data_IF_019561134607
#
_entry.id   IF_019561134607
#
_cell.length_a   1.000
_cell.length_b   1.000
_cell.length_c   1.000
_cell.angle_alpha   90.00
_cell.angle_beta   90.00
_cell.angle_gamma   90.00
#
_symmetry.space_group_name_H-M   'P 1'
#
loop_
_entity.id
_entity.type
_entity.pdbx_description
1 polymer ?
#
# COMPACT_ATOMS: atom_id res chain seq x y z
N UNK A 1 22.78 11.35 -14.22
CA UNK A 1 21.73 9.98 -14.62
C UNK A 1 20.85 10.35 -13.25
N UNK A 2 19.76 10.49 -12.88
CA UNK A 2 18.52 10.18 -11.32
C UNK A 2 18.67 8.89 -11.42
N UNK A 3 18.68 8.72 -9.72
CA UNK A 3 19.43 7.49 -9.33
C UNK A 3 18.53 6.67 -9.65
N UNK A 4 16.67 6.65 -9.95
CA UNK A 4 15.81 6.11 -10.21
C UNK A 4 16.08 5.46 -11.57
N UNK A 5 16.26 6.22 -12.39
CA UNK A 5 16.36 6.19 -13.54
C UNK A 5 17.54 5.08 -13.92
N UNK A 6 18.80 5.01 -13.26
CA UNK A 6 20.10 4.34 -13.40
C UNK A 6 19.53 3.20 -12.74
N UNK A 7 18.91 2.82 -11.70
CA UNK A 7 17.99 1.49 -11.42
C UNK A 7 17.31 0.75 -12.42
N UNK A 8 16.30 1.63 -12.63
CA UNK A 8 15.60 0.88 -14.15
C UNK A 8 16.19 0.17 -15.09
N UNK A 9 17.39 1.37 -15.50
CA UNK A 9 18.10 0.48 -16.63
C UNK A 9 18.56 -0.18 -16.07
N UNK A 10 19.27 -0.89 -14.88
CA UNK A 10 19.90 -1.99 -14.57
C UNK A 10 18.90 -3.72 -14.89
N UNK A 11 17.82 -2.95 -14.83
CA UNK A 11 16.78 -4.30 -15.44
C UNK A 11 16.87 -5.04 -16.81
N UNK A 12 17.81 -4.31 -17.71
CA UNK A 12 18.32 -4.82 -18.76
C UNK A 12 18.51 -5.94 -18.92
N UNK A 13 19.02 -6.76 -18.17
CA UNK A 13 19.66 -8.21 -17.96
C UNK A 13 18.28 -9.36 -17.43
N UNK A 14 17.17 -8.16 -17.01
CA UNK A 14 15.96 -9.51 -16.41
C UNK A 14 14.65 -9.85 -17.78
N UNK A 15 14.40 -10.85 -17.39
CA UNK A 15 12.88 -11.42 -18.50
C UNK A 15 12.27 -11.22 -18.03
N UNK A 16 10.99 -11.04 -19.11
CA UNK A 16 9.44 -11.23 -18.50
C UNK A 16 9.03 -12.75 -18.11
N UNK A 17 8.50 -13.12 -16.79
CA UNK A 17 7.93 -13.89 -16.54
C UNK A 17 6.66 -14.73 -17.37
N UNK A 18 6.01 -14.23 -17.69
CA UNK A 18 4.66 -14.26 -18.57
C UNK A 18 4.53 -13.66 -19.95
N UNK A 19 4.17 -13.64 -20.98
CA UNK A 19 3.31 -12.71 -21.90
C UNK A 19 2.57 -11.57 -21.49
N UNK A 20 2.57 -10.50 -21.41
CA UNK A 20 2.02 -9.22 -21.04
C UNK A 20 0.53 -9.60 -21.61
N UNK A 21 0.15 -9.24 -20.53
CA UNK A 21 -1.93 -9.94 -20.15
C UNK A 21 -2.24 -11.85 -19.92
N UNK A 22 -1.50 -12.17 -20.15
CA UNK A 22 -1.31 -13.74 -19.48
C UNK A 22 -1.59 -13.99 -18.53
N UNK A 23 -0.81 -13.36 -17.63
CA UNK A 23 -1.24 -13.89 -16.59
C UNK A 23 -0.68 -12.51 -15.40
N UNK A 24 -1.86 -12.53 -13.91
CA UNK A 24 -1.36 -11.23 -12.89
C UNK A 24 0.02 -12.28 -11.71
N UNK A 25 1.17 -10.89 -11.97
CA UNK A 25 2.02 -11.48 -11.68
C UNK A 25 2.78 -10.28 -10.97
N UNK A 26 2.17 -10.07 -9.50
CA UNK A 26 3.07 -9.12 -8.60
C UNK A 26 4.41 -8.59 -9.37
N UNK A 27 4.61 -7.19 -9.04
CA UNK A 27 5.82 -6.73 -9.18
C UNK A 27 5.99 -5.35 -9.00
N UNK A 28 7.54 -5.30 -7.80
CA UNK A 28 7.52 -4.06 -7.73
C UNK A 28 8.49 -3.45 -9.00
N UNK A 29 9.27 -4.00 -9.21
CA UNK A 29 9.85 -3.38 -10.55
C UNK A 29 8.85 -2.69 -11.33
N UNK A 30 8.32 -3.47 -11.84
CA UNK A 30 7.11 -2.47 -12.78
C UNK A 30 6.39 -1.54 -12.24
N UNK A 31 6.12 -0.82 -10.85
CA UNK A 31 6.20 -0.06 -10.23
C UNK A 31 7.28 1.11 -10.39
N UNK A 32 8.71 0.76 -10.32
CA UNK A 32 10.02 1.09 -10.54
C UNK A 32 10.27 2.03 -11.85
N UNK A 33 9.92 1.29 -12.82
CA UNK A 33 9.83 1.71 -13.96
C UNK A 33 8.55 2.66 -14.52
N UNK A 34 7.08 2.69 -13.35
CA UNK A 34 6.06 3.41 -13.82
C UNK A 34 6.60 5.32 -12.69
N UNK A 35 7.55 5.14 -11.46
CA UNK A 35 8.44 6.21 -11.17
C UNK A 35 9.12 6.76 -12.22
N UNK A 36 10.75 5.98 -12.83
CA UNK A 36 10.72 6.71 -13.86
C UNK A 36 10.04 7.17 -15.46
N UNK A 37 9.11 6.52 -14.92
CA UNK A 37 7.90 7.92 -16.56
C UNK A 37 7.53 8.77 -15.52
N UNK A 38 7.02 8.84 -14.23
CA UNK A 38 6.48 10.13 -13.87
C UNK A 38 7.54 10.66 -14.36
N UNK A 39 8.42 10.72 -13.39
CA UNK A 39 10.28 11.53 -13.58
C UNK A 39 10.31 12.13 -14.74
N UNK A 40 9.95 11.45 -15.77
CA UNK A 40 10.27 11.95 -17.41
C UNK A 40 9.26 12.64 -18.27
N UNK A 41 8.04 12.34 -18.36
CA UNK A 41 6.89 12.91 -18.35
C UNK A 41 6.91 14.17 -17.76
N UNK A 42 6.52 14.53 -16.26
CA UNK A 42 6.70 15.67 -15.53
C UNK A 42 8.04 16.31 -15.84
N UNK A 43 8.88 15.28 -16.28
CA UNK A 43 10.27 16.54 -15.83
C UNK A 43 10.74 17.04 -14.38
N UNK A 44 10.05 16.15 -13.15
CA UNK A 44 10.37 16.03 -12.12
C UNK A 44 11.20 15.15 -11.26
N UNK A 45 12.07 15.53 -10.55
CA UNK A 45 12.33 14.17 -9.96
C UNK A 45 10.60 13.29 -9.24
N UNK A 46 10.86 12.25 -9.17
CA UNK A 46 9.74 11.24 -8.75
C UNK A 46 9.42 11.72 -7.36
N UNK A 47 10.01 11.68 -6.06
CA UNK A 47 9.81 12.04 -4.91
C UNK A 47 9.74 13.72 -4.96
N UNK A 48 9.72 14.63 -5.43
CA UNK A 48 9.32 15.87 -5.40
C UNK A 48 8.06 16.18 -6.53
N UNK A 49 7.31 15.15 -7.22
CA UNK A 49 6.54 15.21 -8.18
C UNK A 49 5.57 14.39 -7.08
N UNK A 50 5.92 13.72 -6.55
CA UNK A 50 4.52 13.06 -5.21
C UNK A 50 4.74 14.29 -4.63
N UNK A 51 5.85 14.81 -3.38
CA UNK A 51 5.56 15.89 -2.95
C UNK A 51 4.91 17.14 -3.19
N UNK A 52 4.89 17.81 -4.49
CA UNK A 52 3.88 19.12 -4.77
C UNK A 52 2.54 18.46 -5.20
N UNK A 53 2.41 17.31 -5.73
CA UNK A 53 1.10 17.31 -6.58
C UNK A 53 0.11 16.31 -5.58
N UNK A 54 0.35 15.59 -4.98
CA UNK A 54 -0.19 14.67 -4.20
C UNK A 54 -0.54 15.15 -2.47
N UNK A 55 1.01 15.29 -1.79
CA UNK A 55 0.93 15.42 -0.20
C UNK A 55 0.90 16.52 0.28
N UNK A 56 1.17 17.51 -0.16
CA UNK A 56 1.09 18.76 -0.04
C UNK A 56 -0.38 19.23 -0.97
N UNK A 57 -0.86 19.23 -1.57
CA UNK A 57 -2.04 19.38 -1.86
C UNK A 57 -3.30 18.63 -0.90
N UNK A 58 -2.79 17.25 -0.10
CA UNK A 58 -3.63 16.92 0.98
C UNK A 58 -3.33 17.01 2.11
N UNK A 59 -2.33 18.06 2.09
CA UNK A 59 -1.89 18.59 3.57
C UNK A 59 -1.44 17.47 4.72
N UNK A 60 -0.92 16.06 3.77
CA UNK A 60 -0.35 15.50 4.36
C UNK A 60 1.28 15.52 4.61
N UNK A 61 1.40 16.81 5.43
CA UNK A 61 2.49 16.95 6.22
C UNK A 61 3.58 16.50 6.84
N UNK A 62 3.08 15.21 7.36
CA UNK A 62 4.03 14.44 7.87
C UNK A 62 4.41 13.01 7.07
N UNK A 63 4.03 12.96 5.82
CA UNK A 63 4.43 12.09 4.84
C UNK A 63 5.63 12.48 3.94
N UNK A 64 6.10 11.79 3.20
CA UNK A 64 7.35 11.83 2.21
C UNK A 64 7.97 10.73 2.02
N UNK A 65 8.54 10.63 0.80
CA UNK A 65 9.17 10.01 -0.24
C UNK A 65 10.53 9.87 -0.02
N UNK A 66 10.71 10.99 0.72
CA UNK A 66 12.55 10.53 1.34
C UNK A 66 12.80 10.50 3.17
N UNK A 67 13.53 9.84 3.11
CA UNK A 67 13.62 8.96 4.60
C UNK A 67 14.40 9.90 4.94
N UNK A 68 15.73 10.74 4.56
CA UNK A 68 16.25 11.60 5.33
C UNK A 68 15.51 12.94 6.32
N UNK A 69 13.97 13.28 5.50
CA UNK A 69 13.25 14.06 5.49
C UNK A 69 12.11 13.82 6.56
N UNK A 70 12.12 12.22 7.24
CA UNK A 70 11.46 11.91 8.14
C UNK A 70 11.82 12.77 9.91
N UNK A 71 10.33 12.95 10.44
CA UNK A 71 11.08 13.78 11.73
C UNK A 71 11.59 12.47 12.45
N UNK A 72 12.44 12.70 12.92
CA UNK A 72 12.69 11.80 13.90
C UNK A 72 12.10 11.26 15.31
N UNK A 73 11.75 12.49 15.99
CA UNK A 73 10.83 12.63 16.69
C UNK A 73 9.42 11.46 16.61
N UNK A 74 8.96 11.81 15.70
CA UNK A 74 7.77 10.90 15.37
C UNK A 74 8.41 9.60 14.99
N UNK A 75 9.47 9.09 14.36
CA UNK A 75 9.92 8.17 14.01
C UNK A 75 9.47 6.65 14.57
N UNK A 76 8.62 5.56 14.36
CA UNK A 76 8.87 4.61 14.47
C UNK A 76 9.88 3.19 14.12
N UNK A 77 10.58 2.39 15.21
CA UNK A 77 11.24 1.35 14.41
C UNK A 77 10.62 0.46 14.15
N UNK A 78 10.79 0.00 13.17
CA UNK A 78 10.11 -1.53 12.48
C UNK A 78 11.14 -2.70 13.39
N UNK A 79 10.56 -4.07 13.46
CA UNK A 79 11.39 -4.75 14.37
C UNK A 79 10.80 -6.56 13.22
N UNK A 80 11.85 -6.80 12.88
CA UNK A 80 11.46 -8.71 12.87
C UNK A 80 11.93 -9.30 13.68
N UNK A 81 10.68 -10.23 14.16
CA UNK A 81 10.37 -11.20 14.93
C UNK A 81 10.95 -12.52 14.71
N UNK A 82 11.92 -13.45 15.13
CA UNK A 82 12.65 -14.73 15.37
C UNK A 82 11.73 -15.75 16.23
N UNK A 83 11.56 -17.16 15.48
CA UNK A 83 10.62 -18.00 16.20
C UNK A 83 10.74 -18.42 17.86
N UNK A 84 12.13 -17.86 18.00
CA UNK A 84 12.06 -18.44 19.62
C UNK A 84 11.66 -16.97 20.54
N UNK A 85 10.86 -15.85 19.46
CA UNK A 85 10.15 -15.21 20.68
C UNK A 85 11.44 -13.72 20.51
N UNK A 86 12.12 -13.70 20.39
CA UNK A 86 13.32 -12.39 20.02
C UNK A 86 12.80 -11.55 18.84
N UNK A 87 13.11 -10.13 19.17
CA UNK A 87 13.30 -9.50 18.22
C UNK A 87 14.19 -8.50 17.61
N UNK A 88 14.73 -8.07 16.54
CA UNK A 88 15.36 -7.27 15.97
C UNK A 88 14.94 -6.17 15.30
N UNK A 89 15.50 -5.27 15.72
CA UNK A 89 15.48 -3.66 14.91
C UNK A 89 15.59 -3.96 13.96
N UNK A 90 15.32 -3.27 12.90
CA UNK A 90 15.11 -3.32 11.32
C UNK A 90 16.39 -1.55 10.87
N UNK A 91 17.26 -1.84 10.05
CA UNK A 91 17.68 -0.89 9.22
C UNK A 91 16.49 -0.36 8.34
N UNK A 92 16.00 0.99 8.34
CA UNK A 92 15.61 0.85 6.82
C UNK A 92 15.91 1.42 6.18
N UNK A 93 16.30 0.67 5.00
CA UNK A 93 16.89 1.15 3.59
C UNK A 93 16.20 0.91 2.75
N UNK A 94 15.88 2.44 1.65
CA UNK A 94 15.12 2.68 0.50
C UNK A 94 16.15 2.34 -0.47
N UNK A 95 16.26 1.22 -1.46
CA UNK A 95 16.62 1.10 -2.76
C UNK A 95 16.05 2.19 -3.58
N UNK A 96 16.53 3.58 -4.41
CA UNK A 96 16.28 4.26 -5.33
C UNK A 96 15.50 4.19 -5.71
N UNK A 97 15.52 2.99 -6.20
CA UNK A 97 14.66 1.69 -7.25
C UNK A 97 12.89 1.52 -6.47
N UNK A 98 13.41 1.49 -5.28
CA UNK A 98 12.02 0.85 -4.59
C UNK A 98 10.84 2.11 -4.25
N UNK A 99 11.80 3.47 -3.96
CA UNK A 99 11.01 4.50 -3.96
C UNK A 99 9.77 3.94 -4.41
N UNK A 100 9.10 4.07 -5.79
CA UNK A 100 7.67 4.36 -6.20
C UNK A 100 6.96 3.37 -5.89
N UNK A 101 7.60 2.17 -5.07
CA UNK A 101 6.79 1.26 -4.32
C UNK A 101 6.47 0.94 -2.84
N UNK A 102 7.61 1.28 -2.32
CA UNK A 102 7.49 1.13 -0.99
C UNK A 102 8.11 2.15 0.01
N UNK A 103 8.56 3.59 -0.98
CA UNK A 103 9.27 4.45 -0.18
C UNK A 103 8.25 5.52 0.52
N UNK A 104 7.20 5.33 0.64
CA UNK A 104 6.43 6.37 1.33
C UNK A 104 6.16 6.21 2.97
N UNK A 105 6.48 6.98 3.42
CA UNK A 105 7.04 7.23 5.06
C UNK A 105 5.35 7.80 5.31
N UNK A 106 4.99 7.39 5.85
CA UNK A 106 3.56 7.92 6.95
C UNK A 106 3.11 7.86 8.11
N UNK A 107 1.87 8.68 8.22
CA UNK A 107 1.11 8.31 9.44
C UNK A 107 -0.41 7.52 9.41
N UNK A 108 -0.67 7.35 10.54
CA UNK A 108 -2.23 7.52 10.51
C UNK A 108 -3.07 8.79 10.05
N UNK A 109 -2.81 9.98 11.29
CA UNK A 109 -3.40 11.15 10.58
C UNK A 109 -3.52 11.33 9.02
N UNK A 110 -1.97 11.45 8.32
CA UNK A 110 -2.09 11.85 7.25
C UNK A 110 -2.96 10.91 5.89
N UNK A 111 -2.68 9.18 6.06
CA UNK A 111 -3.45 8.49 5.79
C UNK A 111 -4.79 8.47 5.96
N UNK A 112 -5.41 9.42 6.88
CA UNK A 112 -6.92 9.49 7.19
C UNK A 112 -7.34 10.40 6.03
N UNK A 113 -6.50 11.37 5.73
CA UNK A 113 -6.49 12.61 4.82
C UNK A 113 -6.61 11.98 3.51
N UNK A 114 -5.57 10.77 3.36
CA UNK A 114 -5.53 10.17 1.95
C UNK A 114 -7.17 9.47 1.74
N UNK A 115 -7.57 8.83 2.60
CA UNK A 115 -8.94 7.75 2.89
C UNK A 115 -10.27 8.53 2.45
N UNK A 116 -10.39 9.93 3.27
CA UNK A 116 -10.94 10.63 3.04
C UNK A 116 -11.26 11.29 1.47
N UNK A 117 -10.01 11.45 0.62
CA UNK A 117 -9.69 11.91 -0.58
C UNK A 117 -10.77 10.73 -1.36
N UNK A 118 -10.31 9.82 -1.10
CA UNK A 118 -10.27 8.72 -2.09
C UNK A 118 -11.97 7.97 -2.31
N UNK A 119 -12.37 8.12 -0.66
CA UNK A 119 -14.03 8.04 -0.59
C UNK A 119 -14.78 9.22 -1.43
N UNK A 120 -14.18 10.55 -1.54
CA UNK A 120 -14.56 11.43 -1.24
C UNK A 120 -14.67 11.55 -3.66
N UNK A 121 -13.95 10.94 -4.34
CA UNK A 121 -14.23 10.76 -5.30
C UNK A 121 -13.13 11.65 -5.86
N UNK A 122 -12.07 12.05 -5.09
CA UNK A 122 -10.56 12.68 -5.65
C UNK A 122 -10.64 14.04 -5.52
N UNK A 123 -11.81 14.69 -4.25
CA UNK A 123 -11.58 15.83 -3.65
C UNK A 123 -11.53 15.64 -2.04
N UNK A 124 -10.84 16.45 -1.33
CA UNK A 124 -10.40 16.72 0.39
C UNK A 124 -10.72 18.47 0.05
N UNK A 125 -11.56 18.82 0.84
CA UNK A 125 -11.26 20.21 1.60
C UNK A 125 -11.85 21.01 0.27
N UNK A 126 -12.24 20.67 -0.44
CA UNK A 126 -12.56 21.93 -1.86
C UNK A 126 -11.58 21.52 -2.71
N UNK A 127 -10.55 20.92 -2.44
CA UNK A 127 -9.68 20.85 -3.76
C UNK A 127 -9.54 19.51 -4.28
N UNK A 128 -10.03 19.13 -5.88
CA UNK A 128 -10.09 18.37 -6.37
C UNK A 128 -8.73 18.08 -7.16
N UNK A 129 -8.10 17.03 -6.97
CA UNK A 129 -6.50 16.35 -6.84
C UNK A 129 -6.64 15.35 -8.13
N UNK A 130 -8.00 14.76 -8.19
CA UNK A 130 -8.39 13.45 -9.19
C UNK A 130 -9.87 13.65 -9.56
N UNK A 131 -9.95 13.57 -10.77
CA UNK A 131 -11.25 13.36 -11.01
C UNK A 131 -12.29 12.17 -11.05
N UNK A 132 -13.73 11.86 -10.83
CA UNK A 132 -14.38 10.55 -10.03
C UNK A 132 -14.31 9.31 -10.79
N UNK A 133 -13.97 9.73 -12.35
CA UNK A 133 -13.65 9.00 -13.10
C UNK A 133 -12.62 7.96 -13.13
N UNK A 134 -11.28 8.73 -12.85
CA UNK A 134 -10.24 8.24 -12.55
C UNK A 134 -9.99 7.31 -11.63
N UNK A 135 -10.66 7.71 -10.46
CA UNK A 135 -10.93 6.84 -8.75
C UNK A 135 -11.48 5.55 -9.15
N UNK A 136 -12.63 5.93 -10.13
CA UNK A 136 -13.32 4.95 -10.61
C UNK A 136 -13.09 3.79 -11.35
N UNK A 137 -11.72 4.14 -12.15
CA UNK A 137 -11.21 3.08 -12.83
C UNK A 137 -9.62 2.81 -12.10
N UNK A 138 -9.38 2.91 -11.24
CA UNK A 138 -8.46 2.99 -10.27
C UNK A 138 -9.21 1.80 -9.17
N UNK A 139 -10.36 1.75 -9.53
CA UNK A 139 -11.22 0.54 -8.48
C UNK A 139 -11.80 -0.15 -9.60
N UNK A 140 -11.61 -0.24 -10.70
CA UNK A 140 -11.71 -1.14 -11.44
C UNK A 140 -11.10 -2.27 -11.89
N UNK A 141 -11.68 -3.79 -11.96
CA UNK A 141 -11.08 -4.69 -11.91
C UNK A 141 -10.26 -4.83 -13.24
N UNK A 142 -8.86 -5.32 -13.43
CA UNK A 142 -8.29 -5.55 -14.52
C UNK A 142 -7.57 -6.84 -14.66
N UNK A 143 -7.31 -7.56 -13.81
CA UNK A 143 -7.59 -9.34 -13.30
C UNK A 143 -7.56 -9.85 -12.46
N UNK A 144 -8.06 -11.15 -12.35
CA UNK A 144 -7.80 -12.06 -11.21
C UNK A 144 -6.64 -12.49 -10.48
N UNK A 145 -6.76 -12.25 -9.44
CA UNK A 145 -5.36 -12.58 -8.51
C UNK A 145 -5.56 -14.05 -8.17
N UNK A 146 -4.12 -14.94 -8.48
CA UNK A 146 -4.20 -16.21 -8.05
C UNK A 146 -4.03 -16.67 -6.70
N UNK A 147 -4.61 -16.15 -5.97
CA UNK A 147 -3.88 -15.88 -4.57
C UNK A 147 -5.13 -15.94 -3.30
N UNK A 148 -6.14 -16.77 -3.20
CA UNK A 148 -7.14 -16.46 -2.07
C UNK A 148 -6.42 -17.27 -1.13
N UNK A 149 -5.49 -18.45 -1.66
CA UNK A 149 -5.08 -19.23 -0.37
C UNK A 149 -3.47 -18.83 0.51
N UNK A 150 -3.07 -17.76 -0.19
CA UNK A 150 -1.64 -17.09 0.07
C UNK A 150 -1.90 -15.79 0.65
N UNK A 151 -2.67 -14.81 -0.48
CA UNK A 151 -2.92 -13.55 0.06
C UNK A 151 -4.22 -13.47 0.92
N UNK A 152 -4.78 -14.04 0.83
CA UNK A 152 -6.23 -14.30 1.69
C UNK A 152 -6.15 -13.99 2.74
N UNK A 153 -4.53 -14.50 3.92
CA UNK A 153 -4.35 -14.06 5.24
C UNK A 153 -3.93 -12.39 5.34
N UNK A 154 -3.29 -11.88 4.01
CA UNK A 154 -2.75 -10.23 4.33
C UNK A 154 -3.71 -9.48 3.37
N UNK A 155 -4.49 -10.29 2.52
CA UNK A 155 -5.93 -9.01 2.35
C UNK A 155 -7.33 -9.51 2.91
N UNK A 156 -7.26 -10.42 3.37
CA UNK A 156 -8.74 -11.29 4.08
C UNK A 156 -9.31 -11.95 2.46
N UNK A 157 -10.18 -13.20 2.79
CA UNK A 157 -11.04 -13.58 1.98
C UNK A 157 -11.85 -12.59 0.50
N UNK A 158 -11.53 -11.24 0.73
CA UNK A 158 -12.11 -9.82 0.17
C UNK A 158 -11.82 -9.65 -1.22
N UNK A 159 -10.77 -10.05 -1.35
CA UNK A 159 -9.98 -9.13 -3.01
C UNK A 159 -9.42 -10.51 -3.48
N UNK A 160 -10.34 -10.93 -4.56
CA UNK A 160 -10.00 -11.78 -5.17
C UNK A 160 -9.66 -11.44 -7.48
N UNK A 161 -9.28 -9.57 -6.63
CA UNK A 161 -9.07 -9.00 -8.05
C UNK A 161 -8.43 -7.81 -7.87
N UNK A 162 -7.33 -6.97 -9.10
CA UNK A 162 -7.01 -6.09 -8.66
C UNK A 162 -7.14 -5.17 -10.12
N UNK A 163 -7.05 -3.92 -9.65
CA UNK A 163 -7.59 -2.81 -10.53
C UNK A 163 -6.23 -1.88 -10.92
N UNK A 164 -6.11 -0.21 -10.96
CA UNK A 164 -4.82 -0.19 -11.22
C UNK A 164 -4.32 0.29 -10.13
N UNK A 165 -3.15 -0.32 -9.34
CA UNK A 165 -2.42 0.07 -7.81
C UNK A 165 -3.50 -0.35 -6.89
N UNK A 166 -4.68 -1.31 -6.82
CA UNK A 166 -5.55 -1.43 -5.98
C UNK A 166 -6.38 -3.08 -5.87
N UNK A 167 -5.62 -4.03 -4.91
CA UNK A 167 -7.16 -5.07 -4.85
C UNK A 167 -8.32 -4.07 -4.94
N UNK A 168 -8.99 -5.20 -5.68
CA UNK A 168 -10.16 -5.02 -5.69
C UNK A 168 -11.25 -5.87 -5.33
N UNK A 169 -12.55 -6.16 -4.88
CA UNK A 169 -13.30 -7.45 -4.87
C UNK A 169 -14.51 -7.09 -3.60
N UNK A 170 -15.58 -7.96 -3.88
CA UNK A 170 -16.58 -8.33 -2.67
C UNK A 170 -16.90 -8.90 -1.77
N UNK A 171 -17.70 -8.67 -0.68
CA UNK A 171 -18.10 -9.15 0.54
C UNK A 171 -19.19 -9.36 1.09
N UNK A 172 -19.98 -10.07 1.06
CA UNK A 172 -21.61 -9.88 1.51
C UNK A 172 -22.03 -9.08 0.79
N UNK A 173 -22.20 -8.48 -0.63
CA UNK A 173 -22.69 -7.28 -0.96
C UNK A 173 -21.72 -5.99 -0.72
N UNK A 174 -21.21 -5.90 -0.27
CA UNK A 174 -20.53 -4.42 0.32
C UNK A 174 -19.15 -4.66 -1.48
N UNK A 175 -19.01 -3.73 -2.05
CA UNK A 175 -17.72 -3.71 -2.67
C UNK A 175 -16.51 -2.42 -1.47
N UNK A 176 -15.20 -3.30 -1.85
CA UNK A 176 -13.74 -3.22 -0.89
C UNK A 176 -13.13 -3.17 -2.00
N UNK A 177 -12.18 -2.16 -1.13
CA UNK A 177 -11.24 -1.88 -2.26
C UNK A 177 -9.98 -2.06 -1.19
N UNK A 178 -8.58 -1.88 -1.40
CA UNK A 178 -7.12 -1.79 -0.52
C UNK A 178 -5.78 -2.54 -0.80
N UNK A 179 -5.09 -1.81 -0.35
CA UNK A 179 -3.68 -2.11 -0.52
C UNK A 179 -3.39 -2.73 1.18
N UNK A 180 -2.34 -3.44 0.84
CA UNK A 180 -1.26 -4.04 2.31
C UNK A 180 0.36 -3.72 1.78
N UNK A 181 1.03 -3.36 3.02
CA UNK A 181 1.75 -3.02 2.57
C UNK A 181 3.16 -4.26 3.63
N UNK A 182 3.84 -4.39 3.69
CA UNK A 182 5.23 -5.05 4.48
C UNK A 182 6.40 -4.73 4.17
N UNK A 183 6.99 -4.48 5.01
CA UNK A 183 8.96 -4.28 4.56
C UNK A 183 9.05 -3.36 6.05
N UNK A 184 10.78 -3.87 6.20
CA UNK A 184 11.24 -3.33 7.21
C UNK A 184 11.11 -3.01 8.45
N UNK A 185 10.18 -4.38 8.86
CA UNK A 185 9.71 -4.51 10.10
C UNK A 185 8.21 -3.95 10.42
N UNK A 186 7.84 -3.22 9.49
CA UNK A 186 6.88 -2.57 9.47
C UNK A 186 5.41 -3.45 9.17
N UNK A 187 4.38 -3.47 9.48
CA UNK A 187 3.33 -3.79 8.27
C UNK A 187 1.80 -2.83 8.04
N UNK A 188 1.07 -2.44 7.16
CA UNK A 188 0.20 -1.38 6.78
C UNK A 188 -0.74 -1.71 6.28
N UNK A 189 -1.95 -1.86 6.61
CA UNK A 189 -3.20 -2.17 5.74
C UNK A 189 -3.92 -0.99 5.60
N UNK A 190 -4.79 -0.37 4.46
CA UNK A 190 -5.49 0.45 4.19
C UNK A 190 -7.16 -0.52 3.66
N UNK A 191 -8.34 -0.34 3.68
CA UNK A 191 -9.16 -1.00 3.38
C UNK A 191 -9.87 -0.26 3.33
N UNK A 192 -11.24 -0.12 2.39
CA UNK A 192 -12.26 1.01 2.04
C UNK A 192 -13.65 -0.04 1.47
N UNK A 193 -14.24 0.38 1.88
CA UNK A 193 -15.97 -0.11 1.63
C UNK A 193 -16.57 1.31 1.09
N UNK A 194 -16.52 1.68 -0.04
CA UNK A 194 -17.07 3.27 -0.83
C UNK A 194 -18.00 3.13 -0.61
N UNK A 195 -19.18 2.68 -1.27
CA UNK A 195 -20.41 2.14 -0.97
C UNK A 195 -21.12 2.39 0.47
N UNK A 196 -20.24 2.26 1.09
CA UNK A 196 -20.35 2.45 3.05
C UNK A 196 -19.86 3.80 3.95
N UNK A 197 -19.10 4.47 2.53
CA UNK A 197 -18.18 5.71 3.02
C UNK A 197 -17.65 5.05 4.13
N UNK A 198 -16.73 3.97 4.12
CA UNK A 198 -15.53 3.71 5.07
C UNK A 198 -14.65 3.61 4.77
N UNK A 199 -13.52 3.82 5.62
CA UNK A 199 -11.98 3.28 5.38
C UNK A 199 -11.56 2.91 7.06
N UNK A 200 -10.46 1.73 6.46
CA UNK A 200 -10.15 1.26 7.58
C UNK A 200 -8.59 1.49 7.41
N UNK A 201 -7.28 2.42 8.20
CA UNK A 201 -6.01 2.29 8.53
C UNK A 201 -5.72 1.72 9.53
N UNK A 202 -4.39 0.67 9.72
CA UNK A 202 -3.99 -0.46 10.68
C UNK A 202 -2.41 -0.18 10.08
N UNK A 203 -1.98 0.16 10.84
CA UNK A 203 -0.20 -0.15 10.78
C UNK A 203 0.65 -0.31 12.21
N UNK A 204 1.52 -1.46 12.52
CA UNK A 204 2.26 -1.92 13.62
C UNK A 204 3.56 -2.01 12.85
N UNK A 205 4.48 -2.12 14.16
CA UNK A 205 5.82 -2.19 14.00
C UNK A 205 6.11 -3.31 14.06
N UNK A 206 5.37 -4.86 13.32
CA UNK A 206 6.26 -6.06 13.72
C UNK A 206 6.17 -6.69 12.64
N UNK A 207 7.08 -7.36 12.31
CA UNK A 207 6.90 -8.47 11.01
C UNK A 207 7.53 -9.75 11.95
N UNK A 208 6.71 -10.41 11.20
CA UNK A 208 7.11 -12.16 11.84
C UNK A 208 7.25 -12.76 10.14
N UNK A 209 8.19 -13.65 10.31
CA UNK A 209 8.69 -14.68 9.21
C UNK A 209 7.41 -15.68 9.07
N UNK A 210 5.76 -15.37 9.45
CA UNK A 210 5.09 -16.48 9.59
C UNK A 210 3.93 -15.93 8.41
N UNK A 211 3.26 -16.47 7.11
CA UNK A 211 3.02 -15.64 6.28
C UNK A 211 1.02 -16.33 6.49
N UNK A 212 0.91 -16.85 7.66
CA UNK A 212 -0.15 -16.62 8.56
C UNK A 212 -0.36 -15.38 9.47
N UNK A 213 0.45 -14.83 9.62
CA UNK A 213 0.81 -13.57 10.48
C UNK A 213 0.77 -12.42 10.05
N UNK A 214 -0.74 -11.46 10.24
CA UNK A 214 -0.40 -10.14 9.64
C UNK A 214 -1.16 -9.80 10.78
N UNK A 215 -0.66 -8.76 11.22
CA UNK A 215 -1.32 -7.77 12.64
C UNK A 215 -2.22 -6.46 11.84
N UNK A 216 -1.38 -6.05 11.15
CA UNK A 216 -2.38 -4.70 10.61
C UNK A 216 -3.49 -4.93 9.95
N UNK A 217 -3.23 -6.03 8.68
CA UNK A 217 -4.32 -6.92 8.09
C UNK A 217 -5.59 -7.19 8.72
N UNK A 218 -4.99 -8.19 9.43
CA UNK A 218 -6.11 -8.33 10.65
C UNK A 218 -7.03 -7.70 11.77
N UNK A 219 -6.17 -6.37 12.14
CA UNK A 219 -6.74 -5.43 12.65
C UNK A 219 -7.46 -4.62 11.82
N UNK A 220 -7.41 -4.33 10.87
CA UNK A 220 -7.80 -3.55 9.49
C UNK A 220 -9.47 -4.41 9.02
N UNK A 221 -9.38 -5.90 8.83
CA UNK A 221 -10.73 -6.77 8.24
C UNK A 221 -11.53 -7.01 9.78
N UNK A 222 -11.10 -7.15 11.26
CA UNK A 222 -12.59 -7.42 11.76
C UNK A 222 -12.78 -5.82 12.37
N UNK A 223 -12.05 -4.58 12.45
CA UNK A 223 -12.86 -3.62 12.36
C UNK A 223 -13.77 -3.48 11.31
N UNK A 224 -13.27 -3.50 9.96
CA UNK A 224 -14.16 -3.09 8.43
C UNK A 224 -15.82 -4.14 9.05
N UNK A 225 -15.68 -5.80 9.55
CA UNK A 225 -16.02 -6.52 9.40
C UNK A 225 -17.28 -6.18 10.45
N UNK A 226 -16.71 -5.74 11.87
CA UNK A 226 -17.64 -5.19 12.84
C UNK A 226 -18.61 -3.82 12.70
N UNK A 227 -17.86 -3.10 11.98
CA UNK A 227 -18.15 -2.08 11.39
C UNK A 227 -19.41 -1.95 9.95
N UNK A 228 -19.16 -3.12 9.07
CA UNK A 228 -19.96 -3.36 8.19
C UNK A 228 -21.31 -4.52 9.00
N UNK A 229 -20.95 -5.04 10.15
CA UNK A 229 -22.14 -6.01 10.30
C UNK A 229 -21.98 -6.86 10.48
N UNK A 230 -20.78 -7.88 9.92
CA UNK A 230 -20.58 -9.00 9.28
C UNK A 230 -20.07 -9.88 10.30
N UNK A 231 -19.91 -9.64 11.91
CA UNK A 231 -19.05 -10.05 12.44
C UNK A 231 -20.66 -10.94 13.08
N UNK A 232 -20.14 -12.41 13.48
CA UNK A 232 -21.39 -13.71 13.66
C UNK A 232 -21.48 -13.30 15.30
N UNK A 233 -23.57 -13.07 15.52
CA UNK A 233 -23.82 -12.63 16.54
C UNK A 233 -24.47 -11.29 16.71
N UNK A 234 -23.40 -10.39 16.15
CA UNK A 234 -23.55 -9.17 16.04
C UNK A 234 -24.66 -8.64 15.40
N UNK A 235 -24.91 -7.43 15.24
CA UNK A 235 -26.27 -6.42 14.97
C UNK A 235 -25.37 -4.99 14.42
N UNK A 236 -25.44 -4.65 13.07
CA UNK A 236 -24.00 -3.63 12.76
C UNK A 236 -23.71 -2.90 13.36
N UNK A 237 -22.92 -2.55 14.24
CA UNK A 237 -22.77 -1.08 14.51
C UNK A 237 -22.88 0.16 13.76
N UNK A 238 -24.15 0.32 13.69
CA UNK A 238 -24.06 1.88 12.65
C UNK A 238 -23.80 3.31 13.47
N UNK A 239 -23.32 3.04 14.43
CA UNK A 239 -22.33 4.29 15.08
C UNK A 239 -21.37 4.13 15.75
N UNK A 240 -20.15 4.48 15.68
CA UNK A 240 -19.20 4.73 16.52
C UNK A 240 -19.16 5.07 17.55
N UNK A 241 -20.22 4.82 18.64
CA UNK A 241 -20.06 4.80 20.23
C UNK A 241 -19.08 4.31 21.06
N UNK A 242 -19.22 4.68 22.40
CA UNK A 242 -17.78 4.17 23.37
C UNK A 242 -17.75 3.06 23.24
N UNK A 243 -19.55 2.09 23.10
CA UNK A 243 -19.53 1.05 23.00
C UNK A 243 -18.08 -0.02 22.11
N UNK A 244 -18.78 0.46 20.88
CA UNK A 244 -18.47 0.10 19.67
C UNK A 244 -16.92 0.54 19.39
N UNK A 245 -16.04 1.30 20.19
CA UNK A 245 -15.13 2.10 20.47
C UNK A 245 -13.97 0.98 21.36
N UNK A 246 -14.52 0.58 22.39
CA UNK A 246 -14.15 -0.76 23.05
C UNK A 246 -13.98 -1.35 22.64
N UNK A 247 -14.80 -2.13 21.94
CA UNK A 247 -14.36 -3.41 21.18
C UNK A 247 -13.43 -3.52 19.91
N UNK A 248 -13.40 -2.42 19.57
CA UNK A 248 -12.29 -1.68 18.63
C UNK A 248 -11.04 -2.02 19.21
N UNK A 249 -11.30 -1.19 20.21
CA UNK A 249 -9.45 -1.37 20.82
C UNK A 249 -9.39 -2.80 21.35
N UNK A 250 -10.05 -3.55 21.82
CA UNK A 250 -10.26 -5.07 22.26
C UNK A 250 -9.16 -5.46 21.62
N UNK A 251 -10.57 -5.27 20.18
CA UNK A 251 -9.47 -6.54 19.01
C UNK A 251 -8.31 -6.01 18.71
N UNK A 252 -7.83 -4.79 18.80
CA UNK A 252 -6.80 -4.55 18.66
C UNK A 252 -5.38 -4.95 19.52
N UNK A 253 -6.03 -4.60 20.99
CA UNK A 253 -5.00 -5.03 21.76
C UNK A 253 -4.76 -6.96 21.95
N UNK A 254 -5.83 -7.56 21.52
CA UNK A 254 -5.60 -8.52 21.60
C UNK A 254 -5.10 -9.70 20.23
N UNK A 255 -5.24 -8.84 19.17
CA UNK A 255 -3.89 -9.11 18.19
C UNK A 255 -2.98 -8.42 18.06
N UNK A 256 -3.15 -7.04 18.66
CA UNK A 256 -1.34 -6.97 19.55
C UNK A 256 -0.58 -7.77 20.20
N UNK A 257 -1.54 -8.82 21.30
CA UNK A 257 -0.87 -10.03 22.57
C UNK A 257 -0.53 -10.66 21.53
N UNK A 258 -1.63 -11.52 20.66
CA UNK A 258 -1.23 -12.98 20.31
C UNK A 258 0.23 -12.92 19.13
N UNK A 259 0.39 -11.75 18.69
CA UNK A 259 1.60 -11.29 17.43
C UNK A 259 2.22 -10.71 18.01
N UNK A 260 2.69 -10.44 19.69
CA UNK A 260 3.64 -9.66 20.03
C UNK A 260 4.32 -8.62 19.85
N UNK A 261 2.91 -7.35 19.12
CA UNK A 261 3.51 -6.42 18.29
C UNK A 261 3.44 -5.14 19.32
N UNK A 262 4.98 -5.15 19.03
CA UNK A 262 5.21 -3.79 20.07
C UNK A 262 4.29 -2.45 19.95
N UNK A 263 4.17 -2.29 18.92
CA UNK A 263 3.33 -0.75 18.95
C UNK A 263 2.79 -0.94 17.47
N UNK A 264 1.64 -0.32 17.59
CA UNK A 264 0.22 -0.27 16.29
C UNK A 264 -0.55 1.53 16.37
N UNK A 265 -1.09 1.38 14.83
CA UNK A 265 -1.90 3.01 15.28
C UNK A 265 -3.43 2.51 14.11
N UNK A 266 -4.46 2.90 14.76
CA UNK A 266 -5.69 2.61 14.25
C UNK A 266 -6.44 3.83 13.81
N UNK A 267 -6.52 4.28 12.58
CA UNK A 267 -7.51 5.36 11.92
C UNK A 267 -8.87 4.78 11.13
N UNK A 268 -9.96 5.19 11.23
CA UNK A 268 -10.99 5.06 10.99
C UNK A 268 -11.90 6.16 10.69
N UNK A 269 -12.57 6.11 8.79
CA UNK A 269 -13.18 7.57 7.95
C UNK A 269 -14.54 6.84 7.68
N UNK A 270 -15.61 7.06 8.29
CA UNK A 270 -16.56 7.34 8.06
C UNK A 270 -17.42 8.35 7.23
N UNK A 271 -18.33 8.52 6.26
CA UNK A 271 -18.92 9.31 5.35
C UNK A 271 -18.29 10.63 5.26
N UNK A 272 -16.96 10.58 5.03
CA UNK A 272 -16.02 11.46 4.49
C UNK A 272 -15.74 12.47 5.99
N UNK A 273 -15.68 11.67 7.08
CA UNK A 273 -15.14 11.90 8.28
C UNK A 273 -14.36 11.58 9.64
N UNK A 274 -13.14 11.92 10.08
CA UNK A 274 -12.39 11.29 11.18
C UNK A 274 -13.76 11.04 12.17
N UNK A 275 -13.65 9.39 12.24
CA UNK A 275 -14.76 8.98 13.29
C UNK A 275 -13.70 8.23 14.83
N UNK A 276 -12.39 8.13 14.28
CA UNK A 276 -11.37 7.03 15.19
C UNK A 276 -10.37 7.24 14.78
N UNK A 277 -9.15 8.16 15.69
CA UNK A 277 -7.89 7.30 15.59
C UNK A 277 -7.23 6.97 16.73
N UNK A 278 -6.30 6.27 17.08
CA UNK A 278 -5.87 5.84 17.98
C UNK A 278 -4.27 5.16 17.99
N UNK A 279 -3.50 5.38 18.62
CA UNK A 279 -2.24 4.36 18.73
C UNK A 279 -1.88 3.71 20.39
N UNK A 280 -1.23 2.62 20.09
CA UNK A 280 -1.14 1.40 20.87
C UNK A 280 0.15 1.09 20.94
N UNK A 281 0.62 0.97 22.47
CA UNK A 281 1.89 0.32 22.40
C UNK A 281 3.11 1.44 22.27
N UNK A 282 4.36 1.19 21.98
CA UNK A 282 5.51 1.78 21.76
C UNK A 282 6.30 2.17 20.83
N UNK A 283 7.06 3.17 20.08
CA UNK A 283 7.62 3.43 19.14
C UNK A 283 8.81 2.29 18.79
N UNK A 284 9.46 2.08 20.10
CA UNK A 284 10.46 1.64 20.11
C UNK A 284 10.63 0.68 21.34
N UNK A 285 11.26 -0.68 20.96
CA UNK A 285 11.16 -1.46 22.14
C UNK A 285 12.32 -1.52 23.38
N UNK A 286 12.11 -1.38 24.41
CA UNK A 286 12.82 -0.45 25.41
C UNK A 286 12.63 0.56 25.93
N UNK A 287 11.95 1.51 25.27
CA UNK A 287 11.22 2.71 25.67
C UNK A 287 10.03 3.12 25.86
N UNK A 288 9.57 3.73 27.01
CA UNK A 288 8.08 4.07 26.90
C UNK A 288 7.53 5.18 25.95
N UNK A 289 7.92 5.50 25.06
CA UNK A 289 7.33 6.47 23.91
C UNK A 289 6.22 5.73 23.17
N UNK A 290 5.03 6.41 23.73
CA UNK A 290 3.45 5.93 22.65
C UNK A 290 3.75 5.99 21.11
N UNK A 291 3.38 5.04 20.88
CA UNK A 291 2.32 5.09 19.36
C UNK A 291 1.54 6.25 19.80
N UNK A 292 1.64 7.26 18.65
CA UNK A 292 0.51 7.47 18.46
C UNK A 292 -0.48 7.82 17.03
N UNK A 293 -0.95 8.57 16.44
CA UNK A 293 -1.79 8.33 15.15
C UNK A 293 -0.62 10.16 14.30
N UNK A 294 0.10 10.25 15.00
CA UNK A 294 1.29 10.94 14.48
C UNK A 294 2.32 10.23 14.29
N UNK A 295 2.60 9.33 14.73
CA UNK A 295 4.08 8.30 14.34
C UNK A 295 4.06 7.90 13.50
N UNK A 296 5.20 8.41 12.70
CA UNK A 296 5.81 7.61 11.27
C UNK A 296 6.31 6.26 10.98
N UNK A 297 5.84 5.62 10.02
CA UNK A 297 6.29 4.56 9.78
C UNK A 297 6.68 4.17 7.93
N UNK A 298 7.23 3.36 7.92
CA UNK A 298 7.78 2.97 6.18
C UNK A 298 5.92 2.29 6.20
N UNK A 299 5.67 2.79 5.11
CA UNK A 299 4.00 1.78 4.79
C UNK A 299 4.51 1.23 3.64
N UNK A 300 5.36 0.86 3.49
CA UNK A 300 5.80 -0.38 2.82
C UNK A 300 4.89 -0.16 1.06
N UNK A 301 4.43 -1.42 0.74
CA UNK A 301 3.83 -1.61 -0.39
C UNK A 301 2.74 -0.45 -0.60
N UNK A 302 1.68 -0.25 0.21
CA UNK A 302 0.80 1.11 0.39
C UNK A 302 1.29 2.24 -0.69
N UNK A 303 2.40 2.38 -0.94
CA UNK A 303 3.31 3.38 -1.53
C UNK A 303 3.03 2.69 -2.92
N UNK A 304 2.75 2.16 -3.16
CA UNK A 304 2.24 1.77 -4.29
C UNK A 304 0.93 2.78 -5.32
N UNK A 305 -0.19 2.85 -4.03
CA UNK A 305 -1.19 3.28 -4.39
C UNK A 305 -1.01 4.86 -4.92
N UNK A 306 -0.32 5.67 -4.45
CA UNK A 306 0.15 7.21 -4.19
C UNK A 306 0.40 7.15 -5.77
N UNK A 307 1.85 6.62 -6.15
CA UNK A 307 2.01 5.91 -7.24
C UNK A 307 1.29 5.97 -8.41
N UNK A 308 0.31 5.00 -8.13
CA UNK A 308 -0.63 5.06 -9.03
C UNK A 308 -1.74 6.24 -9.54
N UNK A 309 -1.77 7.07 -8.82
CA UNK A 309 -2.64 7.94 -8.76
C UNK A 309 -2.00 8.93 -9.50
N UNK A 310 -0.72 9.47 -9.01
CA UNK A 310 0.22 10.20 -10.19
C UNK A 310 0.56 10.00 -11.48
N UNK A 311 0.46 8.63 -11.50
CA UNK A 311 0.04 8.18 -13.11
C UNK A 311 -1.54 8.61 -13.79
N UNK A 312 -2.23 8.11 -12.73
CA UNK A 312 -3.59 8.95 -13.61
C UNK A 312 -3.58 10.83 -13.52
N UNK A 313 -2.96 11.43 -12.45
CA UNK A 313 -3.02 12.59 -12.73
C UNK A 313 -2.47 13.30 -14.23
N UNK A 314 -1.34 12.39 -14.54
CA UNK A 314 -0.61 12.55 -16.03
C UNK A 314 -1.06 12.27 -17.10
N UNK A 315 -2.63 10.90 -16.89
CA UNK A 315 -3.48 10.80 -17.99
C UNK A 315 -4.68 11.83 -18.17
N UNK A 316 -5.09 12.42 -16.86
CA UNK A 316 -5.70 13.39 -16.97
C UNK A 316 -5.02 14.60 -17.68
N UNK A 317 -3.80 14.83 -17.68
CA UNK A 317 -3.24 15.97 -18.12
C UNK A 317 -2.83 15.95 -19.61
N UNK A 318 -3.64 14.31 -20.29
CA UNK A 318 -2.70 14.15 -21.72
C UNK A 318 -1.56 13.26 -22.06
N UNK A 319 -0.57 13.53 -20.73
CA UNK A 319 0.73 13.58 -20.96
C UNK A 319 0.92 11.80 -20.79
N UNK A 320 0.05 10.89 -20.80
CA UNK A 320 -0.05 9.15 -20.11
C UNK A 320 -1.13 8.61 -21.06
N UNK A 321 -1.09 7.75 -21.99
CA UNK A 321 -1.68 7.08 -21.98
C UNK A 321 -1.79 6.15 -21.58
N UNK A 322 -3.04 5.15 -20.83
CA UNK A 322 -2.56 3.89 -20.10
C UNK A 322 -2.48 2.31 -20.89
N UNK A 323 -3.23 2.89 -22.38
CA UNK A 323 -2.67 1.29 -23.11
C UNK A 323 -1.37 1.17 -24.22
N UNK A 324 -0.70 2.77 -23.84
CA UNK A 324 0.95 3.23 -24.86
C UNK A 324 1.75 1.82 -23.71
N UNK A 325 2.88 1.70 -25.04
CA UNK A 325 4.12 0.53 -24.41
C UNK A 325 5.17 1.78 -23.72
N UNK A 326 5.67 1.26 -22.83
CA UNK A 326 7.06 1.73 -21.62
C UNK A 326 7.67 2.05 -22.35
N UNK A 327 8.37 1.98 -23.48
CA UNK A 327 9.20 2.46 -24.50
C UNK A 327 8.73 3.22 -25.58
N UNK A 328 7.25 4.00 -25.37
CA UNK A 328 7.20 5.14 -25.74
C UNK A 328 7.07 6.19 -24.94
N UNK A 329 7.76 6.22 -23.10
CA UNK A 329 8.18 7.14 -22.62
C UNK A 329 9.74 7.00 -22.05
N UNK A 330 9.76 5.79 -21.79
CA UNK A 330 11.14 5.32 -21.92
C UNK A 330 12.02 4.53 -23.05
N UNK A 331 12.25 5.41 -24.05
CA UNK A 331 12.98 4.59 -25.25
C UNK A 331 13.78 3.98 -25.19
N UNK A 332 14.82 4.01 -23.54
CA UNK A 332 16.07 3.00 -23.63
C UNK A 332 15.86 1.93 -22.78
N UNK A 333 14.51 2.02 -22.41
CA UNK A 333 13.85 0.92 -21.23
C UNK A 333 14.05 -0.97 -22.06
N UNK A 334 14.89 -1.24 -21.47
CA UNK A 334 15.49 -2.93 -22.72
C UNK A 334 15.27 -3.83 -21.69
N UNK A 335 14.92 -5.10 -21.70
CA UNK A 335 14.82 -6.43 -20.98
C UNK A 335 15.32 -7.14 -22.19
N UNK A 336 15.74 -8.61 -21.47
CA UNK A 336 16.18 -9.58 -22.28
C UNK A 336 15.14 -9.80 -23.14
N UNK A 337 13.80 -9.52 -23.56
CA UNK A 337 12.89 -9.57 -23.91
C UNK A 337 13.00 -9.19 -25.86
N UNK A 338 12.66 -9.09 -26.71
CA UNK A 338 12.91 -8.45 -27.79
C UNK A 338 11.54 -7.73 -28.12
N UNK A 339 10.50 -8.12 -27.50
CA UNK A 339 9.41 -7.27 -28.23
C UNK A 339 8.39 -6.75 -26.51
N UNK A 340 8.63 -5.54 -26.45
CA UNK A 340 8.07 -4.82 -24.99
C UNK A 340 7.05 -4.17 -25.66
N UNK A 341 6.18 -4.52 -26.58
CA UNK A 341 5.23 -3.64 -27.25
C UNK A 341 4.18 -3.83 -26.03
N UNK A 342 3.82 -5.10 -25.47
CA UNK A 342 2.51 -5.74 -24.85
C UNK A 342 2.90 -4.96 -23.35
N UNK A 343 3.91 -4.15 -22.84
CA UNK A 343 4.23 -4.09 -21.65
C UNK A 343 3.77 -2.58 -21.72
N UNK A 344 1.98 -2.30 -21.16
CA UNK A 344 1.70 -1.11 -21.15
C UNK A 344 2.27 -0.64 -19.59
N UNK A 345 1.32 1.16 -19.72
CA UNK A 345 1.34 1.38 -18.47
C UNK A 345 0.01 0.79 -17.28
N UNK A 346 -0.76 0.78 -18.21
CA UNK A 346 -2.10 -0.32 -17.69
C UNK A 346 -1.75 -1.38 -17.04
N UNK A 347 -0.46 -2.41 -18.07
CA UNK A 347 -0.14 -3.97 -17.14
C UNK A 347 0.51 -3.29 -16.38
N UNK A 348 1.50 -2.32 -16.29
CA UNK A 348 2.47 -2.28 -15.05
C UNK A 348 1.29 -1.51 -13.96
N UNK A 349 0.24 -1.21 -13.79
CA UNK A 349 -0.29 -0.91 -12.99
C UNK A 349 -1.30 -1.86 -12.79
N UNK A 350 -1.64 -2.84 -13.65
CA UNK A 350 -2.42 -4.23 -13.37
C UNK A 350 -1.76 -5.07 -12.79
N UNK A 351 -0.44 -5.14 -12.14
CA UNK A 351 0.75 -6.48 -12.54
C UNK A 351 0.03 -7.17 -13.08
N UNK A 352 -0.29 -7.06 -14.23
CA UNK A 352 -0.51 -8.14 -15.45
C UNK A 352 0.72 -7.89 -16.82
N UNK A 353 1.69 -6.73 -16.41
CA UNK A 353 2.51 -7.20 -17.38
C UNK A 353 4.18 -7.72 -18.20
N UNK A 354 4.18 -9.33 -17.60
CA UNK A 354 4.82 -10.19 -17.08
C UNK A 354 6.37 -9.38 -16.54
N UNK A 355 5.98 -8.26 -16.10
CA UNK A 355 7.53 -7.80 -15.21
C UNK A 355 7.76 -8.56 -14.29
N UNK A 356 9.08 -9.22 -13.98
CA UNK A 356 10.10 -9.86 -12.70
C UNK A 356 10.12 -8.66 -11.56
N UNK A 357 9.50 -9.38 -10.65
CA UNK A 357 9.70 -9.05 -9.25
C UNK A 357 11.19 -9.56 -8.36
N UNK A 358 11.94 -8.50 -7.86
CA UNK A 358 12.97 -8.61 -6.89
C UNK A 358 12.81 -10.07 -6.05
N UNK A 359 11.65 -10.02 -5.53
CA UNK A 359 11.03 -11.86 -4.62
C UNK A 359 10.32 -12.39 -5.63
N UNK A 360 10.90 -13.61 -5.82
CA UNK A 360 10.15 -14.65 -6.83
C UNK A 360 8.72 -15.21 -5.56
N UNK A 361 7.85 -14.43 -5.18
CA UNK A 361 6.76 -14.77 -4.49
C UNK A 361 5.99 -16.29 -4.45
N UNK A 362 6.16 -16.40 -5.84
CA UNK A 362 5.63 -18.06 -6.24
C UNK A 362 6.60 -18.80 -5.65
N UNK A 363 7.83 -18.38 -6.36
CA UNK A 363 8.52 -19.87 -6.02
C UNK A 363 9.31 -19.53 -4.05
N UNK A 364 9.14 -18.61 -3.60
CA UNK A 364 8.70 -18.44 -1.95
C UNK A 364 7.66 -19.56 -1.52
N UNK A 365 6.15 -19.37 -2.32
CA UNK A 365 5.75 -20.04 -1.94
C UNK A 365 5.71 -21.12 -2.27
N UNK A 366 6.01 -21.71 -2.72
CA UNK A 366 6.15 -23.39 -3.40
C UNK A 366 7.27 -23.64 -2.48
N UNK A 367 8.57 -23.15 -2.34
CA UNK A 367 9.17 -23.88 -1.19
C UNK A 367 9.50 -22.55 0.10
N UNK A 368 9.05 -22.59 0.75
CA UNK A 368 9.69 -21.65 2.55
C UNK A 368 10.96 -21.34 3.05
N UNK A 369 11.62 -21.94 1.94
CA UNK A 369 13.41 -21.83 2.83
C UNK A 369 14.06 -21.20 1.89
N UNK A 370 13.15 -20.69 1.01
CA UNK A 370 13.73 -19.91 -0.46
C UNK A 370 13.62 -18.18 0.51
N UNK A 371 13.20 -17.98 1.40
CA UNK A 371 13.07 -17.12 1.95
C UNK A 371 14.35 -15.97 2.57
N UNK A 372 15.38 -16.91 2.72
CA UNK A 372 16.46 -16.31 2.76
C UNK A 372 17.93 -16.12 1.94
N UNK A 373 17.92 -15.05 1.36
CA UNK A 373 19.35 -15.15 0.63
C UNK A 373 19.87 -13.37 0.71
#
# INVERSE_FOLDING_TARGET
>A
IDPLEQAVRSLSDQQLISAPGEAWNYSNWGYSVLGDIIAKVSGEPFASYMQQHLLEPMGMVNSTFVMDEVDPDLYVTGYISAEDGSAAAMEHFVDPRDVPNSGLWSNCEDMIKWARFMLNKGELNGTRILQPESIDAMWTSEAGTFWPDVVGPWYGPYVGEYGLGWYVGEKAGHRLAGHAGAGDGVNTHIQFAPDNGLAVIAIDNWLKPDPDWYPAGFAAFDVMDLLLGLQPEEEPAATLDDATVAKIETLVEEIMAGGQVPGAAVGIVKDGELVYANGFGVTELGNDEPVTPDSVFAMGSVGKTPTAMAIMQLVEEGKIELDAPVTQYLPDFTLTDPDLSGVTIRRLLSHTSGMPDPIDWLAEYEDPNLRSD
#
